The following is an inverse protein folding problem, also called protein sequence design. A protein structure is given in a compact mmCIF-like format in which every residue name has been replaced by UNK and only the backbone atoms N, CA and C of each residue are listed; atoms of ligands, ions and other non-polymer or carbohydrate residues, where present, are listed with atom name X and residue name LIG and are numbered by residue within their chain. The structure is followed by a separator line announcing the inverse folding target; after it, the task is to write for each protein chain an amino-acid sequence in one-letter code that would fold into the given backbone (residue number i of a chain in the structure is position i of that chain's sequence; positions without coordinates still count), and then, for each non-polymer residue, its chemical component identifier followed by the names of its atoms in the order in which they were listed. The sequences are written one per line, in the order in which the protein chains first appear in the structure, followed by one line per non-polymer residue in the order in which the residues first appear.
data_IF_176889720769
#
_entry.id   IF_176889720769
#
_cell.length_a   1.000
_cell.length_b   1.000
_cell.length_c   1.000
_cell.angle_alpha   90.00
_cell.angle_beta   90.00
_cell.angle_gamma   90.00
#
_symmetry.space_group_name_H-M   'P 1'
#
loop_
_entity.id
_entity.type
_entity.pdbx_description
1 polymer ?
#
# COMPACT_ATOMS: atom_id res chain seq x y z
N UNK A 1 -68.39 -26.26 40.21
CA UNK A 1 -66.85 -26.28 39.16
C UNK A 1 -67.12 -24.98 37.93
N UNK A 2 -66.77 -24.32 38.12
CA UNK A 2 -66.91 -23.15 37.46
C UNK A 2 -65.32 -22.57 36.39
N UNK A 3 -65.03 -22.81 35.68
CA UNK A 3 -63.51 -22.71 34.38
C UNK A 3 -63.82 -21.28 34.33
N UNK A 4 -62.91 -20.38 35.01
CA UNK A 4 -62.93 -18.94 34.45
C UNK A 4 -61.50 -18.48 33.43
N UNK A 5 -62.35 -18.39 31.82
CA UNK A 5 -61.49 -18.51 30.98
C UNK A 5 -60.78 -17.12 31.01
N UNK A 6 -59.61 -17.06 30.68
CA UNK A 6 -58.20 -16.13 31.07
C UNK A 6 -58.18 -15.65 29.55
N UNK A 7 -58.81 -14.17 28.86
CA UNK A 7 -58.29 -13.74 27.44
C UNK A 7 -57.37 -12.73 27.31
N UNK A 8 -56.18 -13.64 27.14
CA UNK A 8 -54.94 -12.97 26.94
C UNK A 8 -54.74 -11.72 25.67
N UNK A 9 -54.99 -10.73 25.69
CA UNK A 9 -55.23 -9.48 25.03
C UNK A 9 -53.74 -8.90 24.31
N UNK A 10 -53.22 -9.89 22.71
CA UNK A 10 -52.26 -9.54 22.24
C UNK A 10 -52.51 -7.68 21.66
N UNK A 11 -51.79 -6.86 22.25
CA UNK A 11 -51.46 -5.41 22.15
C UNK A 11 -50.32 -5.93 21.11
N UNK A 12 -50.71 -5.86 19.66
CA UNK A 12 -49.48 -5.81 18.35
C UNK A 12 -49.85 -4.20 18.47
N UNK A 13 -47.88 -3.57 18.79
CA UNK A 13 -47.83 -2.27 19.04
C UNK A 13 -47.17 -2.25 17.62
N UNK A 14 -47.94 -1.37 16.55
CA UNK A 14 -47.57 -1.08 15.37
C UNK A 14 -46.35 -0.16 15.44
N UNK A 15 -45.50 -0.37 15.25
CA UNK A 15 -43.92 0.83 15.23
C UNK A 15 -43.74 1.13 13.88
N UNK A 16 -44.67 2.21 13.52
CA UNK A 16 -44.47 2.61 12.23
C UNK A 16 -42.95 3.71 12.40
N UNK A 17 -42.25 2.77 11.99
CA UNK A 17 -41.12 3.07 11.40
C UNK A 17 -40.99 3.94 10.47
N UNK A 18 -40.46 5.50 10.76
CA UNK A 18 -40.65 6.50 10.31
C UNK A 18 -39.10 6.41 9.22
N UNK A 19 -39.14 6.17 8.09
CA UNK A 19 -37.56 5.75 7.74
C UNK A 19 -37.85 7.44 6.89
N UNK A 20 -36.89 7.92 8.00
CA UNK A 20 -36.01 9.53 7.24
C UNK A 20 -35.44 9.56 6.38
N UNK A 21 -35.76 9.02 5.16
CA UNK A 21 -34.91 9.54 4.06
C UNK A 21 -33.96 11.09 4.61
N UNK A 22 -33.04 10.70 4.77
CA UNK A 22 -31.76 11.22 5.31
C UNK A 22 -31.23 11.50 3.43
N UNK A 23 -31.13 12.35 2.87
CA UNK A 23 -30.58 12.58 1.36
C UNK A 23 -28.94 11.86 1.65
N UNK A 24 -28.73 10.79 0.55
CA UNK A 24 -27.69 10.06 1.10
C UNK A 24 -26.63 11.03 0.77
N UNK A 25 -25.96 11.54 1.98
CA UNK A 25 -24.57 12.24 2.07
C UNK A 25 -23.75 10.94 1.29
N UNK A 26 -23.09 11.04 -0.53
CA UNK A 26 -22.44 10.26 -1.18
C UNK A 26 -21.49 10.05 -0.40
N UNK A 27 -20.94 8.85 0.52
CA UNK A 27 -19.80 9.10 1.11
C UNK A 27 -18.91 9.20 0.13
N UNK A 28 -18.09 10.36 1.06
CA UNK A 28 -16.57 10.91 0.09
C UNK A 28 -15.40 9.82 0.07
N UNK A 29 -15.39 9.14 0.38
CA UNK A 29 -14.96 7.74 0.33
C UNK A 29 -15.06 7.26 -1.07
N UNK A 30 -16.29 7.64 -1.74
CA UNK A 30 -16.46 7.11 -3.36
C UNK A 30 -16.26 8.58 -3.43
N UNK A 31 -15.30 9.69 -3.08
CA UNK A 31 -14.96 10.75 -3.86
C UNK A 31 -13.23 10.83 -4.45
N UNK A 32 -13.02 9.64 -3.38
CA UNK A 32 -10.87 9.78 -3.51
C UNK A 32 -10.76 8.86 -4.79
N UNK A 33 -11.88 7.97 -5.31
CA UNK A 33 -12.08 7.55 -6.23
C UNK A 33 -11.93 8.03 -8.36
N UNK A 34 -12.81 9.16 -7.57
CA UNK A 34 -12.72 9.60 -8.97
C UNK A 34 -12.03 10.67 -9.36
N UNK A 35 -10.39 10.69 -8.94
CA UNK A 35 -9.73 11.00 -8.65
C UNK A 35 -8.16 10.50 -9.03
N UNK A 36 -8.39 8.90 -9.87
CA UNK A 36 -7.60 8.63 -10.17
C UNK A 36 -6.58 8.93 -11.13
N UNK A 37 -5.41 8.35 -11.10
CA UNK A 37 -3.87 8.88 -11.53
C UNK A 37 -4.11 10.81 -11.91
N UNK A 38 -3.74 10.95 -11.02
CA UNK A 38 -3.37 12.59 -10.68
C UNK A 38 -2.12 12.82 -11.05
N UNK A 39 -1.19 11.78 -10.75
CA UNK A 39 0.36 11.70 -10.99
C UNK A 39 0.37 10.42 -11.30
N UNK A 40 1.16 10.85 -12.80
CA UNK A 40 1.99 9.45 -13.40
C UNK A 40 3.48 8.89 -13.06
N UNK A 41 3.05 7.96 -12.13
CA UNK A 41 4.25 7.16 -11.82
C UNK A 41 4.37 5.90 -12.25
N UNK A 42 3.87 5.30 -13.31
CA UNK A 42 4.38 4.54 -14.17
C UNK A 42 5.54 4.38 -14.37
N UNK A 43 6.59 3.18 -13.47
CA UNK A 43 7.88 3.47 -13.98
C UNK A 43 8.39 2.44 -13.21
N UNK A 44 9.41 1.38 -14.13
CA UNK A 44 10.00 0.03 -13.51
C UNK A 44 11.51 0.68 -13.58
N UNK A 45 11.70 0.04 -12.12
CA UNK A 45 13.06 0.21 -12.17
C UNK A 45 14.04 -0.61 -13.05
N UNK A 46 14.99 0.22 -13.96
CA UNK A 46 16.00 -0.21 -14.93
C UNK A 46 17.52 0.16 -13.86
N UNK A 47 18.62 -0.12 -15.14
CA UNK A 47 20.35 0.47 -14.52
C UNK A 47 19.79 1.52 -14.33
N UNK A 48 19.14 2.82 -14.99
CA UNK A 48 19.32 3.55 -15.32
C UNK A 48 18.77 4.61 -13.77
N UNK A 49 18.15 3.77 -12.89
CA UNK A 49 17.75 4.17 -11.67
C UNK A 49 16.69 6.01 -11.85
N UNK A 50 15.87 6.26 -12.74
CA UNK A 50 15.47 7.32 -12.97
C UNK A 50 14.20 7.02 -12.17
N UNK A 51 13.47 8.07 -11.73
CA UNK A 51 12.35 8.57 -10.82
C UNK A 51 11.53 9.09 -11.22
N UNK A 52 10.26 9.28 -11.82
CA UNK A 52 9.96 10.61 -12.14
C UNK A 52 8.89 11.11 -10.79
N UNK A 53 8.34 9.81 -10.70
CA UNK A 53 7.72 10.19 -9.51
C UNK A 53 6.94 8.61 -8.30
N UNK A 54 6.61 9.01 -7.41
CA UNK A 54 6.26 7.94 -6.59
C UNK A 54 4.76 8.25 -5.49
N UNK A 55 4.33 7.13 -5.33
CA UNK A 55 3.18 6.88 -4.30
C UNK A 55 4.07 6.62 -3.09
N UNK A 56 4.03 7.62 -1.83
CA UNK A 56 3.89 7.77 -0.25
C UNK A 56 3.23 8.40 0.03
N UNK A 57 2.88 7.71 1.55
CA UNK A 57 2.33 8.46 2.33
C UNK A 57 2.37 8.73 3.73
N UNK A 58 1.33 9.58 4.67
CA UNK A 58 1.78 9.10 6.17
C UNK A 58 3.24 9.78 6.39
N UNK A 59 4.41 10.76 5.84
CA UNK A 59 5.11 11.04 6.09
C UNK A 59 6.30 10.12 5.91
N UNK A 60 6.20 8.88 5.07
CA UNK A 60 6.64 7.82 5.10
C UNK A 60 7.87 8.15 4.25
N UNK A 61 9.52 7.42 4.77
CA UNK A 61 10.62 7.67 3.81
C UNK A 61 10.79 6.16 2.57
N UNK A 62 9.79 5.75 2.37
CA UNK A 62 9.63 4.49 1.30
C UNK A 62 8.95 5.13 0.43
N UNK A 63 8.95 4.91 -0.84
CA UNK A 63 8.19 5.09 -1.83
C UNK A 63 7.99 4.35 -2.88
N UNK A 64 6.94 4.01 -3.74
CA UNK A 64 6.03 3.18 -5.05
C UNK A 64 6.07 3.50 -5.99
N UNK A 65 5.80 2.88 -7.10
CA UNK A 65 5.61 3.52 -8.12
C UNK A 65 4.94 1.85 -8.58
N UNK A 66 3.83 2.55 -10.13
CA UNK A 66 3.16 1.39 -10.93
C UNK A 66 4.09 1.04 -11.63
N UNK A 67 4.19 -0.76 -12.33
CA UNK A 67 4.92 -0.85 -12.97
C UNK A 67 4.38 -0.63 -14.49
N UNK A 68 5.26 -0.08 -15.62
CA UNK A 68 5.01 -0.25 -17.19
C UNK A 68 4.63 -1.44 -18.20
N UNK A 69 3.16 -0.90 -18.57
CA UNK A 69 2.68 -1.95 -19.10
C UNK A 69 4.13 -3.17 -19.72
N UNK A 70 5.16 -2.54 -20.92
CA UNK A 70 6.13 -2.83 -21.88
C UNK A 70 7.06 -3.78 -20.63
N UNK A 71 6.82 -3.80 -19.24
CA UNK A 71 7.91 -4.44 -18.52
C UNK A 71 7.73 -4.88 -17.03
N UNK A 72 6.05 -5.26 -17.30
CA UNK A 72 5.52 -5.86 -16.38
C UNK A 72 5.89 -6.43 -15.41
N UNK A 73 5.86 -6.02 -14.13
CA UNK A 73 6.04 -6.66 -13.28
C UNK A 73 4.85 -7.00 -12.06
N UNK A 74 4.05 -8.32 -12.01
CA UNK A 74 2.81 -8.66 -11.23
C UNK A 74 3.10 -8.45 -9.92
N UNK A 75 3.67 -6.88 -9.30
CA UNK A 75 3.64 -6.18 -8.13
C UNK A 75 4.13 -4.72 -7.95
N UNK A 76 3.76 -4.18 -6.82
CA UNK A 76 4.19 -2.71 -7.00
C UNK A 76 6.00 -2.37 -6.83
N UNK A 77 6.32 -1.58 -7.59
CA UNK A 77 7.54 -1.40 -7.87
C UNK A 77 8.23 -0.94 -6.63
N UNK A 78 9.23 -0.54 -6.10
CA UNK A 78 10.07 -0.64 -5.01
C UNK A 78 9.86 -1.37 -3.69
N UNK A 79 10.41 -1.23 -2.91
CA UNK A 79 10.07 0.44 -1.99
C UNK A 79 11.96 1.23 -2.68
N UNK A 80 11.47 2.17 -2.83
CA UNK A 80 12.34 3.38 -2.99
C UNK A 80 12.29 4.01 -2.08
N UNK A 81 14.35 4.06 -1.74
CA UNK A 81 14.50 5.27 -0.26
C UNK A 81 14.56 6.25 -0.71
N UNK A 82 13.36 6.96 -0.32
CA UNK A 82 13.35 8.61 -0.30
C UNK A 82 14.57 10.02 0.76
N UNK A 83 15.78 8.87 1.35
CA UNK A 83 16.31 9.99 1.35
C UNK A 83 17.08 10.39 0.82
N UNK A 84 17.67 11.88 1.39
CA UNK A 84 18.07 12.54 0.79
C UNK A 84 19.45 12.72 -0.11
N UNK A 85 20.03 11.74 0.61
CA UNK A 85 21.73 11.26 0.48
C UNK A 85 21.50 9.93 -0.44
N UNK A 86 21.07 9.23 -0.21
CA UNK A 86 21.08 7.83 -0.36
C UNK A 86 19.86 7.45 -1.26
N UNK A 87 19.01 8.02 -2.35
CA UNK A 87 18.08 7.97 -3.00
C UNK A 87 18.48 6.16 -3.85
N UNK A 88 18.03 5.19 -3.41
CA UNK A 88 18.42 3.80 -4.15
C UNK A 88 17.04 3.14 -4.06
N UNK A 89 16.52 2.21 -5.52
CA UNK A 89 15.37 1.14 -5.03
C UNK A 89 15.83 0.06 -4.08
N UNK A 90 15.37 -0.18 -3.18
CA UNK A 90 15.65 -1.34 -2.47
C UNK A 90 15.32 -2.31 -3.25
N UNK A 91 14.36 -2.72 -4.16
CA UNK A 91 13.89 -3.66 -4.59
C UNK A 91 13.34 -3.32 -6.10
N UNK A 92 13.08 -3.67 -7.41
CA UNK A 92 12.29 -3.71 -8.38
C UNK A 92 10.88 -3.53 -8.13
N UNK A 93 10.85 -5.12 -7.15
CA UNK A 93 9.39 -5.30 -6.48
C UNK A 93 10.02 -5.95 -4.93
N UNK A 94 9.36 -5.60 -3.68
CA UNK A 94 9.71 -6.51 -3.01
C UNK A 94 8.92 -7.33 -2.54
N UNK A 95 7.73 -7.58 -3.36
CA UNK A 95 6.61 -8.67 -3.32
C UNK A 95 5.82 -8.68 -4.41
N UNK A 96 6.48 -9.88 -5.59
CA UNK A 96 5.62 -9.68 -6.50
C UNK A 96 5.11 -11.04 -6.45
N UNK A 97 4.18 -11.66 -6.92
CA UNK A 97 2.64 -12.18 -6.92
C UNK A 97 2.18 -13.10 -7.92
N UNK A 98 2.10 -14.47 -7.72
CA UNK A 98 1.92 -15.65 -8.58
C UNK A 98 1.09 -16.72 -8.58
N UNK A 99 0.58 -17.50 -9.14
CA UNK A 99 -0.27 -18.57 -8.59
C UNK A 99 0.99 -19.32 -8.58
N UNK A 100 0.97 -20.39 -7.51
CA UNK A 100 1.70 -20.95 -7.53
C UNK A 100 2.36 -22.42 -8.03
N UNK A 101 1.12 -22.45 -8.95
CA UNK A 101 0.78 -23.89 -9.88
C UNK A 101 1.85 -23.67 -11.02
N UNK A 102 2.04 -22.65 -11.04
CA UNK A 102 2.89 -21.95 -12.72
C UNK A 102 3.72 -20.32 -12.27
N UNK A 103 5.04 -20.31 -11.91
CA UNK A 103 5.67 -19.49 -11.43
C UNK A 103 6.17 -18.75 -12.62
N UNK A 104 6.15 -19.44 -13.84
CA UNK A 104 6.19 -18.48 -15.09
C UNK A 104 5.63 -18.01 -15.68
N UNK A 105 4.51 -18.18 -14.87
CA UNK A 105 2.90 -17.26 -15.94
C UNK A 105 3.08 -15.91 -16.34
N UNK A 106 2.37 -15.80 -17.30
CA UNK A 106 2.58 -14.43 -17.81
C UNK A 106 1.11 -13.80 -17.54
N UNK A 107 1.62 -12.96 -16.49
CA UNK A 107 0.18 -11.64 -16.58
C UNK A 107 0.15 -10.55 -17.04
N UNK A 108 -0.85 -10.80 -17.82
CA UNK A 108 -1.21 -9.64 -18.54
C UNK A 108 -1.91 -8.61 -18.21
N UNK A 109 -1.18 -6.83 -17.69
CA UNK A 109 -2.44 -6.11 -17.14
C UNK A 109 -3.39 -5.50 -17.38
N UNK A 110 -4.39 -5.13 -16.61
CA UNK A 110 -6.01 -5.27 -16.92
C UNK A 110 -5.98 -3.66 -16.56
N UNK A 111 -5.62 -3.25 -14.94
CA UNK A 111 -5.48 -2.26 -14.66
C UNK A 111 -4.64 -1.82 -13.77
N UNK A 112 -4.06 -0.29 -13.97
CA UNK A 112 -3.18 0.51 -13.27
C UNK A 112 -3.77 1.87 -12.34
N UNK A 113 -3.83 2.18 -10.77
CA UNK A 113 -4.49 3.38 -10.85
C UNK A 113 -3.53 4.14 -9.35
N UNK A 114 -3.53 5.43 -9.21
CA UNK A 114 -3.15 5.93 -8.44
C UNK A 114 -4.26 6.54 -7.86
N UNK A 115 -4.76 6.47 -6.80
CA UNK A 115 -5.63 6.98 -6.00
C UNK A 115 -5.05 8.11 -4.90
N UNK A 116 -5.60 8.80 -4.11
CA UNK A 116 -5.20 9.32 -3.25
C UNK A 116 -5.16 8.77 -2.24
N UNK A 117 -3.82 8.33 -1.43
CA UNK A 117 -3.67 7.36 -0.39
C UNK A 117 -3.50 5.83 -0.85
N UNK A 118 -3.55 5.83 -2.05
CA UNK A 118 -4.14 4.10 -2.40
C UNK A 118 -3.27 3.79 -4.11
N UNK A 119 -2.60 2.94 -3.93
CA UNK A 119 -1.55 1.97 -5.37
C UNK A 119 -2.81 0.50 -5.07
N UNK A 120 -3.44 0.86 -7.02
CA UNK A 120 -4.34 -0.11 -7.59
C UNK A 120 -3.80 -0.83 -8.23
N UNK A 121 -3.59 -1.81 -8.27
CA UNK A 121 -3.28 -2.80 -9.83
C UNK A 121 -4.04 -4.26 -9.85
N UNK A 122 -4.26 -4.54 -11.68
CA UNK A 122 -5.22 -5.31 -11.56
C UNK A 122 -4.49 -6.43 -12.82
N UNK A 123 -3.86 -7.59 -12.92
CA UNK A 123 -3.90 -8.18 -14.12
C UNK A 123 -4.54 -9.97 -13.94
N UNK A 124 -4.44 -10.28 -14.80
CA UNK A 124 -4.87 -11.75 -15.29
C UNK A 124 -4.13 -12.85 -15.78
N UNK A 125 -4.30 -13.71 -16.31
CA UNK A 125 -3.49 -14.98 -16.25
C UNK A 125 -4.53 -16.30 -16.95
N UNK A 126 -3.73 -17.15 -17.38
CA UNK A 126 -4.50 -18.48 -17.64
C UNK A 126 -5.11 -18.87 -16.44
N UNK A 127 -4.73 -19.02 -14.83
CA UNK A 127 -5.04 -19.73 -14.13
C UNK A 127 -6.09 -18.79 -13.15
N UNK A 128 -6.32 -17.18 -13.54
CA UNK A 128 -7.19 -16.41 -12.98
C UNK A 128 -6.56 -14.91 -13.19
N UNK A 129 -7.46 -13.97 -11.70
CA UNK A 129 -7.07 -12.80 -12.03
C UNK A 129 -6.46 -12.52 -10.36
N UNK A 130 -5.11 -11.40 -10.41
CA UNK A 130 -4.99 -10.92 -9.26
C UNK A 130 -5.27 -9.71 -9.30
N UNK A 131 -5.87 -9.05 -7.86
CA UNK A 131 -5.77 -7.94 -7.59
C UNK A 131 -5.34 -7.28 -6.38
N UNK A 132 -4.51 -6.35 -6.36
CA UNK A 132 -3.65 -5.55 -5.71
C UNK A 132 -3.74 -4.32 -4.95
N UNK A 133 -3.88 -4.21 -4.04
CA UNK A 133 -3.67 -2.77 -3.28
C UNK A 133 -2.75 -2.46 -2.10
N UNK A 134 -2.11 -0.92 -2.17
CA UNK A 134 -1.23 -0.97 -1.90
C UNK A 134 -1.32 0.63 -0.97
N UNK A 135 -1.70 0.83 0.80
CA UNK A 135 -2.11 1.46 1.41
C UNK A 135 -0.78 1.74 2.81
N UNK A 136 -0.63 3.16 2.73
CA UNK A 136 0.71 3.24 4.12
C UNK A 136 -0.30 2.98 5.46
N UNK A 137 0.09 2.31 6.26
CA UNK A 137 -0.81 2.01 7.29
C UNK A 137 0.39 3.32 8.65
N UNK A 138 1.28 3.65 8.46
CA UNK A 138 2.40 4.02 9.00
C UNK A 138 3.33 4.67 7.94
N UNK A 139 4.31 5.59 9.23
CA UNK A 139 5.45 6.45 8.11
C UNK A 139 6.62 5.30 8.06
N UNK A 140 6.42 3.85 8.56
CA UNK A 140 7.34 3.30 8.14
C UNK A 140 6.63 1.85 7.70
N UNK A 141 5.26 1.63 7.30
CA UNK A 141 4.54 0.27 6.74
C UNK A 141 3.65 0.57 5.93
N UNK A 142 3.63 0.30 5.02
CA UNK A 142 2.62 0.06 3.65
C UNK A 142 1.79 -1.80 3.63
N UNK A 143 0.92 -1.60 3.77
CA UNK A 143 0.06 -2.93 4.07
C UNK A 143 -0.29 -3.14 2.09
N UNK A 144 -0.06 -3.79 1.85
CA UNK A 144 -0.26 -4.95 0.56
C UNK A 144 -1.38 -5.85 0.81
N UNK A 145 -2.28 -5.75 0.14
CA UNK A 145 -3.54 -6.52 -0.16
C UNK A 145 -3.52 -7.01 -1.14
N UNK A 146 -3.89 -8.47 -1.18
CA UNK A 146 -3.89 -9.14 -2.59
C UNK A 146 -5.07 -9.86 -2.03
N UNK A 147 -6.13 -9.93 -3.64
CA UNK A 147 -7.38 -10.90 -3.62
C UNK A 147 -7.19 -11.37 -5.42
N UNK A 148 -7.90 -12.87 -5.04
CA UNK A 148 -7.48 -13.40 -6.75
C UNK A 148 -9.38 -13.41 -6.58
N UNK A 149 -9.55 -14.67 -7.81
CA UNK A 149 -10.67 -14.52 -8.74
C UNK A 149 -10.89 -16.48 -8.08
N UNK A 150 -9.29 -16.87 -7.62
CA UNK A 150 -9.64 -18.21 -7.95
C UNK A 150 -9.10 -19.07 -6.38
N UNK A 151 -9.27 -20.11 -5.67
CA UNK A 151 -8.81 -20.79 -5.05
C UNK A 151 -7.37 -21.62 -4.77
N UNK A 152 -6.47 -21.20 -5.93
CA UNK A 152 -5.31 -21.23 -6.14
C UNK A 152 -4.34 -21.03 -5.05
N UNK A 153 -3.13 -21.73 -5.01
CA UNK A 153 -2.50 -21.31 -3.86
C UNK A 153 -1.67 -20.15 -4.63
N UNK A 154 -0.87 -19.25 -3.78
CA UNK A 154 -0.45 -18.21 -3.87
C UNK A 154 1.11 -17.88 -3.71
N UNK A 155 1.94 -17.53 -4.99
CA UNK A 155 3.50 -17.57 -4.00
C UNK A 155 3.91 -16.16 -4.31
N UNK A 156 4.66 -15.92 -3.50
CA UNK A 156 5.84 -14.45 -3.19
C UNK A 156 7.41 -14.40 -3.51
N UNK A 157 7.09 -13.66 -4.49
CA UNK A 157 9.10 -13.58 -4.63
C UNK A 157 9.50 -11.89 -4.56
N UNK A 158 10.46 -11.67 -4.58
CA UNK A 158 11.10 -10.18 -4.39
C UNK A 158 11.78 -10.30 -6.10
N UNK A 159 11.82 -9.26 -6.63
CA UNK A 159 12.30 -9.04 -7.50
C UNK A 159 13.34 -8.05 -8.07
N UNK A 160 14.45 -8.45 -8.33
CA UNK A 160 15.93 -7.39 -8.26
C UNK A 160 16.13 -6.91 -7.00
N UNK A 161 16.40 -7.17 -6.35
CA UNK A 161 17.15 -6.40 -5.04
C UNK A 161 17.73 -5.47 -5.48
N UNK A 162 18.13 -4.45 -4.57
CA UNK A 162 19.50 -3.29 -5.24
C UNK A 162 20.79 -3.63 -5.23
N UNK A 163 21.32 -3.05 -5.22
CA UNK A 163 22.89 -3.21 -5.16
C UNK A 163 22.94 -3.31 -3.72
N UNK A 164 24.21 -3.94 -3.73
CA UNK A 164 24.45 -4.25 -2.30
C UNK A 164 23.40 -4.78 -0.95
N UNK A 165 22.06 -4.94 -1.09
CA UNK A 165 21.05 -5.69 -0.55
C UNK A 165 21.49 -7.13 -0.42
N UNK A 166 21.26 -7.48 0.64
CA UNK A 166 21.66 -8.66 1.56
C UNK A 166 20.14 -9.17 2.23
N UNK A 167 19.49 -10.30 1.53
CA UNK A 167 18.50 -11.08 2.00
C UNK A 167 18.49 -11.79 2.91
N UNK A 168 17.92 -11.80 4.32
CA UNK A 168 17.81 -13.09 4.92
C UNK A 168 16.30 -13.33 5.07
N UNK A 169 15.82 -14.36 5.86
CA UNK A 169 14.27 -14.80 6.47
C UNK A 169 14.96 -15.12 7.97
N UNK A 170 13.77 -14.69 8.45
CA UNK A 170 13.59 -14.62 10.06
C UNK A 170 12.24 -14.71 9.98
N UNK A 171 11.38 -16.02 10.96
CA UNK A 171 10.10 -16.36 11.26
C UNK A 171 9.85 -16.51 9.99
N UNK A 172 8.40 -15.27 10.57
CA UNK A 172 7.69 -15.01 9.09
C UNK A 172 7.91 -13.65 8.15
N UNK A 173 9.13 -13.19 8.42
CA UNK A 173 9.50 -11.78 7.65
C UNK A 173 10.51 -12.40 7.04
N UNK A 174 11.23 -11.34 5.90
CA UNK A 174 12.16 -11.23 4.84
C UNK A 174 12.45 -9.80 5.70
N UNK A 175 13.69 -9.90 5.01
CA UNK A 175 14.62 -8.72 5.99
C UNK A 175 15.95 -8.68 4.55
N UNK A 176 15.71 -7.77 4.10
CA UNK A 176 16.82 -7.17 3.07
C UNK A 176 17.44 -5.85 3.55
N UNK A 177 18.65 -5.83 4.26
CA UNK A 177 19.63 -4.97 4.58
C UNK A 177 20.19 -4.15 3.38
N UNK A 178 20.60 -3.27 3.63
CA UNK A 178 21.62 -2.36 2.98
C UNK A 178 22.84 -1.87 3.86
N UNK A 179 24.23 -1.83 3.26
CA UNK A 179 25.05 -2.00 4.01
C UNK A 179 24.85 -0.59 5.17
N UNK A 180 24.20 0.84 4.20
CA UNK A 180 23.88 1.93 5.17
C UNK A 180 23.29 1.80 6.33
N UNK A 181 22.60 0.28 7.01
CA UNK A 181 21.48 0.49 7.77
C UNK A 181 20.04 0.08 7.83
N UNK A 182 19.84 1.21 6.52
CA UNK A 182 18.39 0.89 5.75
C UNK A 182 17.92 -0.76 5.69
N UNK A 183 17.05 -0.93 6.22
CA UNK A 183 15.97 -2.24 5.55
C UNK A 183 14.81 -2.14 5.22
N UNK A 184 14.37 -2.94 4.51
CA UNK A 184 12.86 -2.90 4.32
C UNK A 184 12.89 -4.63 4.63
N UNK A 185 11.68 -5.36 4.94
CA UNK A 185 11.43 -5.89 5.38
C UNK A 185 9.83 -6.46 4.79
N UNK A 186 9.71 -7.58 4.30
CA UNK A 186 8.61 -7.87 3.76
C UNK A 186 7.66 -9.24 4.84
N UNK A 187 6.96 -8.85 5.71
CA UNK A 187 6.12 -9.84 6.72
C UNK A 187 4.95 -10.23 6.35
N UNK A 188 4.66 -11.39 6.33
CA UNK A 188 3.77 -12.35 6.77
C UNK A 188 2.81 -12.92 7.56
N UNK A 189 2.00 -13.34 7.15
CA UNK A 189 0.67 -13.80 8.72
C UNK A 189 1.53 -15.14 8.61
N UNK A 190 1.66 -15.67 10.03
CA UNK A 190 2.41 -16.56 10.78
C UNK A 190 2.42 -18.19 10.08
N UNK A 191 0.92 -18.86 8.80
CA UNK A 191 0.84 -19.76 8.41
C UNK A 191 1.47 -19.88 6.97
N UNK A 192 2.31 -18.93 6.64
CA UNK A 192 2.76 -18.94 4.91
C UNK A 192 4.42 -19.21 5.20
N UNK A 193 4.25 -20.43 4.32
CA UNK A 193 5.85 -21.35 4.10
C UNK A 193 6.70 -20.20 3.44
N UNK A 194 7.57 -19.92 4.26
CA UNK A 194 8.79 -18.98 3.97
C UNK A 194 10.08 -19.48 4.07
N UNK A 195 10.90 -19.48 2.62
CA UNK A 195 11.78 -19.73 2.32
C UNK A 195 13.06 -18.95 1.73
N UNK A 196 14.35 -18.92 2.03
CA UNK A 196 15.56 -17.60 1.58
C UNK A 196 15.58 -18.96 0.00
N UNK A 197 16.03 -18.29 -0.97
CA UNK A 197 16.49 -18.59 -2.25
C UNK A 197 17.63 -17.52 -2.64
N UNK A 198 19.00 -18.27 -2.69
CA UNK A 198 19.83 -17.28 -2.70
C UNK A 198 19.72 -16.14 -2.11
N UNK A 199 19.95 -14.65 -2.61
CA UNK A 199 19.75 -13.22 -2.17
C UNK A 199 18.20 -13.08 -2.48
N UNK A 200 17.25 -13.62 -2.52
CA UNK A 200 15.71 -13.29 -2.58
C UNK A 200 15.30 -14.85 -1.84
N UNK A 201 13.77 -14.29 -1.58
CA UNK A 201 12.41 -15.10 -0.82
C UNK A 201 12.04 -15.96 -2.05
N UNK A 202 10.87 -16.93 -1.19
CA UNK A 202 9.87 -17.21 -1.53
C UNK A 202 9.18 -17.39 -0.47
N UNK A 203 7.98 -16.90 -0.86
CA UNK A 203 6.83 -17.09 0.36
C UNK A 203 4.89 -18.11 -0.13
N UNK A 204 5.13 -19.15 0.39
CA UNK A 204 3.81 -19.64 -0.22
C UNK A 204 2.95 -19.63 0.80
N UNK A 205 1.20 -19.36 0.03
CA UNK A 205 0.07 -18.91 1.08
C UNK A 205 -0.46 -20.40 0.50
N UNK A 206 -0.88 -21.17 1.15
CA UNK A 206 -1.61 -22.19 0.79
C UNK A 206 -3.24 -21.95 0.96
N UNK A 207 -3.71 -22.55 -0.12
CA UNK A 207 -5.50 -22.10 0.19
C UNK A 207 -5.90 -20.78 0.77
N UNK A 208 -5.38 -20.11 0.15
CA UNK A 208 -5.34 -18.59 0.51
C UNK A 208 -7.30 -18.20 1.09
N UNK A 209 -7.01 -17.19 2.55
CA UNK A 209 -8.45 -16.64 2.62
C UNK A 209 -8.19 -15.29 2.23
N UNK A 210 -8.90 -14.75 1.30
CA UNK A 210 -8.83 -13.32 1.03
C UNK A 210 -9.53 -12.21 1.61
N UNK A 211 -8.82 -10.99 1.06
CA UNK A 211 -7.64 -10.71 1.34
C UNK A 211 -6.20 -11.45 1.73
N UNK A 212 -5.34 -11.23 1.04
CA UNK A 212 -4.23 -12.03 1.62
C UNK A 212 -3.31 -10.70 2.25
N UNK A 213 -2.74 -10.47 3.22
CA UNK A 213 -2.66 -9.35 3.96
C UNK A 213 -0.96 -9.56 3.72
N UNK A 214 0.08 -8.75 3.17
CA UNK A 214 1.33 -8.68 3.37
C UNK A 214 1.87 -7.26 3.90
N UNK A 215 2.81 -6.71 5.11
CA UNK A 215 3.48 -5.60 5.14
C UNK A 215 4.56 -5.58 5.11
N UNK A 216 4.85 -4.62 4.16
CA UNK A 216 6.30 -3.89 3.36
C UNK A 216 6.59 -2.70 4.18
N UNK A 217 7.90 -3.10 4.68
CA UNK A 217 8.26 -2.04 6.07
C UNK A 217 9.46 -1.43 5.63
N UNK A 218 10.24 -0.20 5.96
CA UNK A 218 11.41 0.16 6.11
C UNK A 218 11.67 0.92 7.21
N UNK A 219 12.67 0.57 7.75
CA UNK A 219 13.83 0.82 8.76
C UNK A 219 14.73 1.26 8.61
N UNK A 220 15.52 2.28 9.19
CA UNK A 220 17.00 2.72 9.10
C UNK A 220 17.68 2.23 10.28
N UNK A 221 17.57 1.79 11.48
CA UNK A 221 18.06 0.99 12.39
C UNK A 221 17.31 -0.07 12.82
N UNK A 222 18.24 -1.15 13.64
CA UNK A 222 17.92 -2.39 13.72
C UNK A 222 16.36 -1.86 15.04
N UNK A 223 17.26 -1.15 16.09
CA UNK A 223 16.37 -1.07 16.54
C UNK A 223 14.82 -0.56 16.44
N UNK A 224 14.97 0.41 15.04
CA UNK A 224 13.69 0.66 14.79
C UNK A 224 12.51 -0.61 14.11
N UNK A 225 13.05 -1.43 13.28
CA UNK A 225 12.95 -2.42 12.66
C UNK A 225 12.50 -3.44 13.95
N UNK A 226 13.46 -3.95 14.90
CA UNK A 226 12.57 -4.96 15.98
C UNK A 226 11.60 -4.07 16.83
N UNK A 227 11.52 -2.63 16.76
CA UNK A 227 10.12 -2.33 17.83
C UNK A 227 8.48 -2.33 16.37
N UNK A 228 8.97 -2.03 15.16
CA UNK A 228 7.85 -1.84 14.01
C UNK A 228 7.54 -3.14 14.00
N UNK A 229 8.54 -4.74 13.89
CA UNK A 229 8.06 -5.68 13.30
C UNK A 229 7.05 -6.61 14.73
N UNK A 230 7.14 -5.95 15.86
CA UNK A 230 6.43 -6.07 17.01
C UNK A 230 4.60 -5.89 16.44
N UNK A 231 4.38 -4.93 16.33
CA UNK A 231 3.09 -4.43 15.74
C UNK A 231 2.40 -5.02 14.64
N UNK A 232 3.50 -5.63 13.84
CA UNK A 232 3.02 -6.36 12.44
C UNK A 232 1.97 -7.40 13.07
N UNK A 233 2.02 -7.93 13.34
CA UNK A 233 1.02 -9.64 13.94
C UNK A 233 -0.67 -8.62 14.09
N UNK A 234 -0.65 -7.87 14.58
CA UNK A 234 -1.78 -6.75 15.07
C UNK A 234 -2.29 -6.64 13.62
N UNK A 235 -1.79 -6.04 13.12
CA UNK A 235 -2.25 -5.13 11.88
C UNK A 235 -2.59 -5.93 10.30
N UNK A 236 -1.94 -7.51 10.76
CA UNK A 236 -2.14 -8.59 9.52
C UNK A 236 -3.48 -9.14 9.71
N UNK A 237 -3.39 -9.58 11.38
CA UNK A 237 -4.40 -9.94 11.55
C UNK A 237 -5.92 -9.00 11.24
N UNK A 238 -5.69 -7.99 11.86
CA UNK A 238 -6.73 -6.95 11.47
C UNK A 238 -6.53 -5.72 11.05
N UNK A 239 -6.56 -5.74 9.69
CA UNK A 239 -6.10 -4.38 9.17
C UNK A 239 -6.89 -3.58 8.56
N UNK A 240 -8.27 -3.94 9.11
CA UNK A 240 -9.57 -2.53 9.36
C UNK A 240 -9.32 -1.18 9.99
N UNK A 241 -8.67 -1.14 11.03
CA UNK A 241 -9.03 -0.04 11.67
C UNK A 241 -7.54 0.73 11.13
N UNK A 242 -6.65 0.35 10.75
CA UNK A 242 -5.35 0.99 9.87
C UNK A 242 -6.35 1.59 8.24
N UNK A 243 -6.66 0.99 7.85
CA UNK A 243 -7.08 0.96 6.51
C UNK A 243 -8.35 2.31 6.99
N UNK A 244 -9.10 1.94 7.65
CA UNK A 244 -10.01 3.17 7.61
C UNK A 244 -9.65 4.41 8.17
N UNK A 245 -8.33 4.70 9.33
CA UNK A 245 -7.99 5.32 9.65
C UNK A 245 -6.74 6.44 8.62
N UNK A 246 -6.29 5.70 7.27
CA UNK A 246 -6.50 6.17 5.89
C UNK A 246 -7.44 6.94 5.31
N UNK A 247 -8.08 6.04 5.14
CA UNK A 247 -9.43 6.34 4.45
C UNK A 247 -9.86 7.88 5.08
N UNK A 248 -10.45 8.02 6.15
CA UNK A 248 -10.80 9.19 7.33
C UNK A 248 -9.70 10.03 6.87
N UNK A 249 -8.67 9.77 6.81
CA UNK A 249 -6.97 10.91 6.61
C UNK A 249 -7.07 11.76 5.54
N UNK A 250 -7.38 10.88 4.48
CA UNK A 250 -7.23 11.34 3.00
C UNK A 250 -9.25 12.17 2.72
N UNK A 251 -9.98 11.84 2.93
CA UNK A 251 -11.40 11.84 3.47
C UNK A 251 -11.70 13.42 3.81
N UNK A 252 -10.47 14.35 5.15
CA UNK A 252 -10.31 14.59 5.85
C UNK A 252 -10.06 15.80 4.74
N UNK A 253 -8.77 15.46 3.85
CA UNK A 253 -8.07 16.37 2.87
C UNK A 253 -9.21 16.68 2.11
N UNK A 254 -9.45 15.82 1.77
CA UNK A 254 -10.37 15.80 0.14
C UNK A 254 -11.82 16.98 0.74
N UNK A 255 -12.59 16.89 1.75
CA UNK A 255 -13.06 17.89 2.43
C UNK A 255 -12.71 19.12 3.08
N UNK A 256 -11.59 19.15 2.98
CA UNK A 256 -10.81 20.64 2.93
C UNK A 256 -10.42 21.76 1.73
N UNK A 257 -10.42 20.96 0.51
CA UNK A 257 -9.54 21.43 -0.69
C UNK A 257 -11.12 21.54 -1.62
N UNK A 258 -12.06 20.54 -1.60
CA UNK A 258 -13.03 20.41 -2.41
C UNK A 258 -14.04 21.24 -1.78
N UNK A 259 -14.23 22.52 -1.84
CA UNK A 259 -14.72 23.60 -1.36
C UNK A 259 -16.07 23.54 -2.40
N UNK A 260 -16.96 23.94 -1.92
CA UNK A 260 -18.63 23.81 -2.52
C UNK A 260 -18.80 25.25 -3.41
N UNK A 261 -17.65 26.21 -3.22
CA UNK A 261 -18.03 27.69 -3.67
C UNK A 261 -16.38 27.60 -4.73
N UNK A 262 -16.15 26.75 -5.39
CA UNK A 262 -14.93 26.15 -6.05
C UNK A 262 -15.48 25.88 -6.97
N UNK A 263 -15.07 26.30 -8.37
CA UNK A 263 -15.36 25.93 -9.86
C UNK A 263 -14.92 24.12 -9.33
N UNK A 264 -15.81 23.26 -9.95
CA UNK A 264 -15.25 21.78 -10.33
C UNK A 264 -14.50 21.63 -11.13
N UNK A 265 -13.90 22.51 -12.37
CA UNK A 265 -12.39 22.50 -12.94
C UNK A 265 -11.75 22.34 -12.38
N UNK A 266 -11.67 22.98 -10.77
CA UNK A 266 -10.31 22.96 -10.17
C UNK A 266 -10.15 22.16 -8.95
N UNK A 267 -11.35 21.23 -9.20
CA UNK A 267 -11.24 20.51 -7.96
C UNK A 267 -9.76 18.97 -8.60
N UNK A 268 -9.66 18.65 -9.57
CA UNK A 268 -8.44 18.03 -9.95
C UNK A 268 -7.02 18.83 -9.47
N UNK A 269 -6.98 20.09 -9.96
CA UNK A 269 -6.18 20.55 -9.35
C UNK A 269 -5.80 20.82 -8.19
N UNK A 270 -6.57 20.83 -7.32
CA UNK A 270 -6.92 20.70 -5.77
C UNK A 270 -6.21 19.62 -5.06
N UNK A 271 -7.28 18.37 -5.65
CA UNK A 271 -6.05 17.38 -5.07
C UNK A 271 -4.99 16.94 -5.69
N UNK A 272 -4.33 16.89 -6.79
CA UNK A 272 -3.14 16.90 -7.38
C UNK A 272 -2.49 17.67 -6.46
N UNK A 273 -2.56 19.05 -6.08
CA UNK A 273 -1.68 19.84 -5.03
C UNK A 273 -1.77 19.14 -3.72
N UNK A 274 -2.16 18.63 -3.11
CA UNK A 274 -2.62 18.10 -1.83
C UNK A 274 -1.83 16.45 -1.81
N UNK A 275 -1.88 15.90 -2.62
CA UNK A 275 -1.23 14.56 -3.56
C UNK A 275 0.05 15.03 -2.85
N UNK A 276 0.46 15.76 -3.96
CA UNK A 276 2.00 16.05 -4.34
C UNK A 276 2.46 16.00 -2.91
N UNK A 277 1.71 17.38 -2.07
CA UNK A 277 2.42 18.24 -1.12
C UNK A 277 2.53 16.45 0.30
N UNK A 278 1.39 15.82 0.14
CA UNK A 278 1.31 14.61 1.05
C UNK A 278 2.59 13.52 0.65
N UNK A 279 2.88 13.89 -0.73
CA UNK A 279 3.92 12.84 -1.28
C UNK A 279 5.57 13.25 -0.92
N UNK A 280 5.19 14.46 -0.84
CA UNK A 280 6.90 15.21 0.01
C UNK A 280 6.49 15.36 1.05
N UNK A 281 5.36 15.24 2.16
CA UNK A 281 5.98 15.32 3.43
C UNK A 281 6.40 14.10 4.32
N UNK A 282 7.46 14.17 5.10
CA UNK A 282 8.73 13.64 6.07
C UNK A 282 7.96 13.53 7.58
N UNK A 283 7.71 12.27 8.14
CA UNK A 283 8.33 12.41 9.14
C UNK A 283 9.24 13.02 9.91
N UNK A 284 9.46 13.20 11.14
CA UNK A 284 10.56 12.82 11.95
C UNK A 284 11.69 11.78 11.92
N UNK A 285 12.66 11.82 11.26
CA UNK A 285 13.79 11.30 11.38
C UNK A 285 15.14 11.45 10.88
N UNK A 286 16.17 10.55 11.28
CA UNK A 286 17.49 10.38 10.85
C UNK A 286 18.21 11.91 10.77
N UNK A 287 18.12 12.46 12.20
CA UNK A 287 18.62 13.61 11.92
C UNK A 287 17.58 15.22 11.70
N UNK A 288 16.70 15.09 11.21
CA UNK A 288 15.66 16.00 11.33
C UNK A 288 14.86 15.62 12.53
N UNK A 289 15.10 17.48 12.98
CA UNK A 289 14.71 17.47 14.12
C UNK A 289 13.44 17.77 14.36
N UNK A 290 12.38 17.87 12.84
CA UNK A 290 10.79 18.09 12.69
C UNK A 290 10.58 17.46 11.45
N UNK A 291 9.18 17.12 11.41
CA UNK A 291 8.28 16.85 10.41
C UNK A 291 8.64 17.95 9.19
N UNK A 292 8.97 17.30 7.94
CA UNK A 292 8.64 18.78 7.16
C UNK A 292 8.25 18.06 5.80
N UNK A 293 8.41 19.09 4.31
CA UNK A 293 8.26 18.78 3.11
C UNK A 293 9.55 19.00 2.57
N UNK A 294 9.66 17.84 2.00
CA UNK A 294 11.04 18.05 1.67
C UNK A 294 10.56 17.97 -0.56
N UNK A 295 11.37 19.24 -0.69
CA UNK A 295 11.09 19.06 -1.96
C UNK A 295 11.63 17.79 -2.91
N UNK A 296 10.88 17.35 -3.79
CA UNK A 296 11.27 16.24 -4.59
C UNK A 296 12.56 16.40 -4.92
N UNK A 297 13.09 15.02 -4.42
CA UNK A 297 14.72 14.64 -5.37
C UNK A 297 14.93 15.07 -6.78
N UNK A 298 16.04 15.76 -6.79
CA UNK A 298 16.22 16.14 -8.28
C UNK A 298 17.14 14.05 -8.73
N UNK A 299 16.86 14.06 -10.08
CA UNK A 299 17.70 12.95 -10.86
C UNK A 299 18.83 13.39 -9.73
N UNK A 300 19.44 12.26 -9.48
CA UNK A 300 20.90 11.87 -8.77
C UNK A 300 22.17 12.35 -9.82
N UNK A 301 21.82 11.95 -11.00
CA UNK A 301 22.68 12.33 -12.04
C UNK A 301 22.97 14.35 -12.35
N UNK A 302 21.93 14.81 -11.89
CA UNK A 302 21.91 16.03 -12.16
C UNK A 302 22.43 17.24 -11.17
N UNK A 303 22.70 16.34 -9.52
CA UNK A 303 23.24 16.79 -8.31
C UNK A 303 24.41 16.47 -8.27
N UNK A 304 25.35 16.96 -9.20
CA UNK A 304 26.88 16.89 -9.34
C UNK A 304 26.89 18.27 -8.28
N UNK A 305 26.98 18.75 -7.11
CA UNK A 305 27.78 19.26 -6.71
C UNK A 305 29.26 19.86 -7.01
N UNK A 306 29.11 21.15 -7.87
CA UNK A 306 30.44 21.62 -8.37
C UNK A 306 31.37 21.54 -7.29
N UNK A 307 32.29 20.65 -7.40
CA UNK A 307 33.48 20.48 -6.51
C UNK A 307 34.23 22.00 -6.42
N UNK A 308 34.04 22.11 -5.57
CA UNK A 308 35.13 23.41 -5.01
C UNK A 308 36.30 23.23 -4.99
#
# INVERSE_FOLDING_TARGET
MKYKFIRILCFTLLAAGIAACTPGMKSTTEKRYTFADILDISYTPDTLHRCYGWFTDAGSWMGFTLPERQQWVNGFCGPFSLDMFRRQWMAQSAAVVSFAKDTQEIFVPDSTCYYPGELYMSAHSTHGSITQRLNFTSASTALLRIEADTAEDLLFSGSQWGKDITVSVEQNSVIARHPSGETVTVTFTPNVELAKTDNNYTALVRSPRYPVNVAISFFTSEKEMTAGLQNLPGLLNNPTPALQANAERWEGYLTKILRKDMKPEYDRIAVKAVTTLISNWRTHRGGLLHEGIIPSPRDPKTSRMPSS
#
